data_IF_842683760744
#
_entry.id   IF_842683760744
#
_cell.length_a   1.000
_cell.length_b   1.000
_cell.length_c   1.000
_cell.angle_alpha   90.00
_cell.angle_beta   90.00
_cell.angle_gamma   90.00
#
_symmetry.space_group_name_H-M   'P 1'
#
loop_
_entity.id
_entity.type
_entity.pdbx_description
1 polymer ?
#
# COMPACT_ATOMS: atom_id res chain seq x y z
N UNK A 1 48.03 0.96 60.49
CA UNK A 1 48.00 0.53 59.04
C UNK A 1 46.95 -0.57 58.73
N UNK A 2 45.62 -0.02 59.77
CA UNK A 2 44.41 -1.51 59.03
C UNK A 2 43.28 -0.46 59.08
N UNK A 3 43.29 0.35 58.21
CA UNK A 3 41.78 1.35 58.25
C UNK A 3 41.29 1.41 56.65
N UNK A 4 42.36 1.18 55.27
CA UNK A 4 41.76 1.06 54.42
C UNK A 4 41.06 0.02 53.96
N UNK A 5 41.98 -1.44 54.47
CA UNK A 5 41.65 -2.59 54.05
C UNK A 5 40.28 -3.20 53.89
N UNK A 6 39.45 -2.62 55.08
CA UNK A 6 38.04 -2.99 55.62
C UNK A 6 36.88 -2.35 54.98
N UNK A 7 37.02 -1.07 54.52
CA UNK A 7 35.87 -0.53 54.19
C UNK A 7 35.19 -0.59 52.67
N UNK A 8 36.18 -1.39 51.95
CA UNK A 8 35.76 -1.93 50.34
C UNK A 8 34.91 -3.05 50.70
N UNK A 9 35.87 -3.65 51.44
CA UNK A 9 34.58 -5.14 51.89
C UNK A 9 33.47 -5.30 52.40
N UNK A 10 33.05 -4.38 53.24
CA UNK A 10 32.35 -3.81 53.93
C UNK A 10 31.08 -3.46 53.29
N UNK A 11 31.71 -2.39 51.65
CA UNK A 11 30.36 -2.11 50.87
C UNK A 11 30.00 -3.14 49.71
N UNK A 12 30.26 -4.35 49.82
CA UNK A 12 29.79 -5.38 48.89
C UNK A 12 29.98 -4.54 47.47
N UNK A 13 30.46 -3.86 46.91
CA UNK A 13 30.55 -3.08 45.48
C UNK A 13 31.48 -3.22 44.53
N UNK A 14 31.33 -4.79 44.35
CA UNK A 14 32.23 -5.10 43.42
C UNK A 14 32.19 -3.71 42.21
N UNK A 15 33.68 -3.78 41.74
CA UNK A 15 34.02 -2.36 40.94
C UNK A 15 33.27 -2.54 39.40
N UNK A 16 32.39 -1.92 39.38
CA UNK A 16 31.51 -1.63 38.27
C UNK A 16 32.19 -1.67 37.31
N UNK A 17 32.28 -3.05 36.34
CA UNK A 17 33.15 -3.00 35.06
C UNK A 17 32.78 -1.90 34.08
N UNK A 18 34.06 -1.26 33.77
CA UNK A 18 33.79 -0.05 32.74
C UNK A 18 33.29 -0.21 31.28
N UNK A 19 31.98 0.11 30.87
CA UNK A 19 31.82 -0.61 29.39
C UNK A 19 32.95 -0.39 28.49
N UNK A 20 33.42 -1.23 28.03
CA UNK A 20 33.88 -1.31 26.84
C UNK A 20 33.97 -0.21 25.84
N UNK A 21 35.10 -0.13 25.09
CA UNK A 21 34.70 0.34 23.60
C UNK A 21 33.71 -0.45 22.79
N UNK A 22 33.94 -1.64 22.63
CA UNK A 22 32.74 -2.90 22.06
C UNK A 22 31.58 -2.46 22.49
N UNK A 23 31.36 -2.45 23.98
CA UNK A 23 30.24 -2.59 24.33
C UNK A 23 29.79 -1.17 23.53
N UNK A 24 29.94 0.13 24.26
CA UNK A 24 29.59 1.20 23.85
C UNK A 24 29.54 1.28 22.48
N UNK A 25 29.92 0.45 21.17
CA UNK A 25 29.73 0.54 20.05
C UNK A 25 28.58 0.03 19.68
N UNK A 26 27.77 -1.53 20.15
CA UNK A 26 27.30 -1.92 20.13
C UNK A 26 25.80 -1.47 20.49
N UNK A 27 26.07 -1.29 21.61
CA UNK A 27 24.95 0.02 22.27
C UNK A 27 24.21 1.48 21.11
N UNK A 28 25.25 1.57 20.64
CA UNK A 28 25.10 3.41 19.69
C UNK A 28 24.16 2.43 18.37
N UNK A 29 24.64 0.97 17.50
CA UNK A 29 24.58 0.39 16.66
C UNK A 29 22.86 -0.24 16.89
N UNK A 30 22.57 -0.18 18.17
CA UNK A 30 21.40 -1.38 18.58
C UNK A 30 20.29 0.23 19.02
N UNK A 31 20.72 1.15 19.61
CA UNK A 31 20.05 2.26 19.52
C UNK A 31 19.31 2.84 18.06
N UNK A 32 20.25 3.29 17.25
CA UNK A 32 20.09 3.10 16.13
C UNK A 32 18.94 2.30 15.39
N UNK A 33 18.98 1.11 15.79
CA UNK A 33 18.43 0.20 14.52
C UNK A 33 16.64 0.57 15.69
N UNK A 34 16.75 0.65 16.84
CA UNK A 34 16.11 0.57 17.07
C UNK A 34 14.54 1.69 17.00
N UNK A 35 15.48 2.98 16.94
CA UNK A 35 15.11 4.09 16.12
C UNK A 35 14.33 4.12 14.58
N UNK A 36 15.44 3.46 13.85
CA UNK A 36 15.03 2.88 12.61
C UNK A 36 13.83 2.25 12.81
N UNK A 37 13.37 0.88 13.10
CA UNK A 37 12.22 0.33 13.42
C UNK A 37 11.40 1.15 13.76
N UNK A 38 11.37 1.92 14.99
CA UNK A 38 10.13 3.18 15.24
C UNK A 38 9.85 4.07 14.64
N UNK A 39 10.85 4.58 13.70
CA UNK A 39 10.74 5.35 12.61
C UNK A 39 9.40 4.60 11.70
N UNK A 40 10.33 3.98 10.89
CA UNK A 40 9.56 2.87 9.91
C UNK A 40 8.07 2.81 10.51
N UNK A 41 7.66 2.47 11.55
CA UNK A 41 6.28 2.14 12.38
C UNK A 41 5.46 2.91 12.25
N UNK A 42 5.82 4.20 11.96
CA UNK A 42 4.70 5.30 11.84
C UNK A 42 4.50 5.88 10.45
N UNK A 43 5.04 5.41 9.49
CA UNK A 43 4.92 5.32 7.91
C UNK A 43 4.19 4.24 7.34
N UNK A 44 4.84 2.99 7.73
CA UNK A 44 4.03 1.69 7.20
C UNK A 44 3.11 1.64 8.02
N UNK A 45 2.28 1.29 7.37
CA UNK A 45 0.55 0.46 7.96
C UNK A 45 0.69 -0.48 7.31
N UNK A 46 0.14 -1.71 8.21
CA UNK A 46 -0.41 -2.80 7.59
C UNK A 46 -1.60 -2.85 6.66
N UNK A 47 -1.82 -3.84 5.67
CA UNK A 47 -3.34 -3.56 4.79
C UNK A 47 -3.86 -4.73 4.57
N UNK A 48 -4.88 -4.99 4.81
CA UNK A 48 -5.43 -6.42 4.21
C UNK A 48 -6.35 -6.50 2.80
N UNK A 49 -5.90 -7.58 1.95
CA UNK A 49 -6.65 -7.01 0.69
C UNK A 49 -7.94 -7.67 0.86
N UNK A 50 -9.14 -7.21 0.66
CA UNK A 50 -10.39 -7.99 0.71
C UNK A 50 -10.99 -7.21 -0.95
N UNK A 51 -11.62 -8.77 -1.26
CA UNK A 51 -12.11 -9.04 -2.91
C UNK A 51 -11.16 -9.25 -3.77
N UNK A 52 -11.20 -9.43 -5.18
CA UNK A 52 -10.72 -9.87 -6.54
C UNK A 52 -10.40 -8.94 -7.21
N UNK A 53 -10.52 -7.60 -7.57
CA UNK A 53 -10.25 -6.79 -8.02
C UNK A 53 -8.94 -6.29 -8.06
N UNK A 54 -8.21 -6.86 -8.24
CA UNK A 54 -6.78 -6.91 -7.88
C UNK A 54 -6.11 -8.08 -8.21
N UNK A 55 -6.85 -9.55 -8.35
CA UNK A 55 -6.14 -10.80 -8.92
C UNK A 55 -5.09 -10.81 -9.73
N UNK A 56 -4.38 -11.80 -9.98
CA UNK A 56 -3.76 -11.86 -10.57
C UNK A 56 -1.91 -10.81 -9.80
N UNK A 57 -2.33 -9.56 -9.14
CA UNK A 57 -1.15 -9.45 -8.55
C UNK A 57 -1.51 -9.35 -7.00
N UNK A 58 -2.85 -9.86 -6.52
CA UNK A 58 -3.38 -9.19 -5.27
C UNK A 58 -4.29 -10.12 -5.23
N UNK A 59 -4.25 -11.39 -4.20
CA UNK A 59 -5.39 -12.04 -3.63
C UNK A 59 -6.19 -11.44 -2.74
N UNK A 60 -7.89 -12.57 -2.52
CA UNK A 60 -8.02 -11.99 -1.38
C UNK A 60 -7.08 -12.72 -0.04
N UNK A 61 -7.47 -11.79 0.63
CA UNK A 61 -6.52 -12.42 1.65
C UNK A 61 -5.25 -11.98 2.43
N UNK A 62 -4.66 -11.60 1.50
CA UNK A 62 -3.02 -11.04 1.18
C UNK A 62 -3.29 -9.79 2.35
N UNK A 63 -2.19 -10.02 3.08
CA UNK A 63 -1.41 -8.91 3.88
C UNK A 63 -0.05 -8.15 3.49
N UNK A 64 -0.45 -6.43 3.18
CA UNK A 64 0.48 -5.59 2.59
C UNK A 64 1.11 -4.75 3.29
N UNK A 65 2.23 -4.02 3.07
CA UNK A 65 2.15 -3.23 4.03
C UNK A 65 2.15 -1.71 2.51
N UNK A 66 1.37 -0.67 3.69
CA UNK A 66 1.12 0.43 2.79
C UNK A 66 2.18 1.73 3.28
N UNK A 67 3.03 2.55 2.39
CA UNK A 67 3.09 3.28 2.61
C UNK A 67 2.55 5.15 2.66
N UNK A 68 2.90 5.53 3.75
CA UNK A 68 1.64 6.88 3.70
C UNK A 68 2.45 8.06 3.14
N UNK A 69 3.45 8.22 2.87
CA UNK A 69 4.91 9.34 2.73
C UNK A 69 5.37 9.29 1.33
N UNK A 70 5.00 7.86 0.67
CA UNK A 70 5.67 7.67 -0.46
C UNK A 70 5.03 8.55 -1.48
N UNK A 71 5.31 9.41 -2.24
CA UNK A 71 4.31 10.07 -3.65
C UNK A 71 3.86 8.65 -4.67
N UNK A 72 2.78 9.51 -4.81
CA UNK A 72 2.30 8.17 -6.05
C UNK A 72 2.71 8.22 -7.13
N UNK A 73 3.28 6.80 -8.26
CA UNK A 73 3.76 6.86 -9.18
C UNK A 73 2.93 6.57 -10.47
N UNK A 74 2.53 6.68 -11.76
CA UNK A 74 2.45 5.79 -12.96
C UNK A 74 3.00 4.55 -11.99
N UNK A 75 1.80 2.87 -12.22
CA UNK A 75 1.96 1.60 -12.43
C UNK A 75 1.92 1.42 -10.66
N UNK A 76 2.17 2.31 -9.64
CA UNK A 76 2.11 1.77 -8.62
C UNK A 76 0.77 1.50 -7.84
N UNK A 77 0.44 0.86 -6.95
CA UNK A 77 -0.81 0.18 -6.23
C UNK A 77 -1.12 1.09 -5.22
N UNK A 78 -2.11 1.81 -5.14
CA UNK A 78 -2.88 2.79 -4.24
C UNK A 78 -3.97 2.33 -3.32
N UNK A 79 -3.66 2.68 -2.28
CA UNK A 79 -4.79 2.35 -1.17
C UNK A 79 -5.49 3.98 -0.94
N UNK A 80 -7.03 4.35 -0.99
CA UNK A 80 -8.01 5.47 -0.92
C UNK A 80 -9.22 5.11 -0.58
N UNK A 81 -9.79 6.29 0.26
CA UNK A 81 -11.19 5.95 0.96
C UNK A 81 -11.98 6.35 0.04
N UNK A 82 -13.15 5.54 -0.06
CA UNK A 82 -14.30 5.64 -1.09
C UNK A 82 -15.50 6.16 -0.34
N UNK A 83 -15.51 5.71 1.06
CA UNK A 83 -16.47 6.42 2.37
C UNK A 83 -15.14 6.28 3.58
N UNK A 84 -16.06 6.61 4.60
CA UNK A 84 -15.92 6.94 5.64
C UNK A 84 -15.04 5.41 6.62
N UNK A 85 -15.70 4.36 6.08
CA UNK A 85 -15.15 2.71 6.51
C UNK A 85 -14.68 1.86 5.17
N UNK A 86 -15.01 2.27 4.12
CA UNK A 86 -15.03 1.54 3.11
C UNK A 86 -13.30 2.11 2.25
N UNK A 87 -12.23 1.61 2.24
CA UNK A 87 -10.87 1.64 1.41
C UNK A 87 -10.94 0.86 0.19
N UNK A 88 -10.52 1.49 -0.59
CA UNK A 88 -10.32 0.42 -2.05
C UNK A 88 -8.53 0.59 -2.32
N UNK A 89 -8.38 -0.41 -2.92
CA UNK A 89 -7.14 -0.89 -3.36
C UNK A 89 -7.12 -0.87 -4.92
N UNK A 90 -6.42 0.08 -5.74
CA UNK A 90 -6.26 -0.24 -7.19
C UNK A 90 -5.00 0.47 -7.69
N UNK A 91 -4.62 0.19 -9.11
CA UNK A 91 -3.28 0.50 -9.61
C UNK A 91 -3.66 1.85 -10.46
N UNK A 92 -2.58 2.91 -10.21
CA UNK A 92 -2.74 4.33 -10.62
C UNK A 92 -2.06 4.34 -12.33
N UNK A 93 -3.54 4.10 -13.07
CA UNK A 93 -2.96 4.12 -14.11
C UNK A 93 -2.43 5.51 -15.02
N UNK A 94 -3.03 6.77 -14.48
CA UNK A 94 -2.70 7.90 -14.96
C UNK A 94 -2.54 9.14 -13.74
N UNK A 95 -1.77 9.86 -14.12
CA UNK A 95 -1.35 11.27 -12.85
C UNK A 95 -2.01 12.55 -13.01
N UNK A 96 -1.77 13.20 -12.52
CA UNK A 96 -1.99 14.97 -13.08
C UNK A 96 -1.21 15.17 -14.09
N UNK A 97 -1.78 15.95 -14.99
CA UNK A 97 -1.81 16.49 -16.20
C UNK A 97 -1.39 15.38 -17.62
N UNK A 98 -1.54 13.84 -17.18
CA UNK A 98 -2.66 13.21 -18.52
C UNK A 98 -3.50 13.04 -18.66
N UNK A 99 -3.63 12.38 -19.84
CA UNK A 99 -4.60 11.69 -20.70
C UNK A 99 -4.65 10.47 -21.02
N UNK A 100 -5.78 9.79 -20.67
CA UNK A 100 -6.02 8.29 -20.72
C UNK A 100 -7.37 7.84 -21.63
N UNK A 101 -7.81 7.04 -22.30
CA UNK A 101 -8.91 6.71 -23.10
C UNK A 101 -8.33 5.04 -23.11
N UNK A 102 -9.33 4.61 -23.74
CA UNK A 102 -9.10 3.16 -24.43
C UNK A 102 -9.14 3.00 -25.78
N UNK A 103 -8.93 2.42 -26.99
CA UNK A 103 -9.34 2.02 -28.36
C UNK A 103 -9.30 0.50 -28.15
N UNK A 104 -10.48 -0.19 -28.73
CA UNK A 104 -10.68 -1.21 -29.25
C UNK A 104 -10.59 -1.89 -27.62
N UNK A 105 -10.24 -1.94 -26.17
CA UNK A 105 -9.76 -2.35 -25.41
C UNK A 105 -8.82 -2.14 -24.79
N UNK A 106 -7.76 -1.64 -25.79
CA UNK A 106 -6.25 -1.25 -24.93
C UNK A 106 -5.91 -0.11 -24.55
N UNK A 107 -5.65 0.16 -23.22
CA UNK A 107 -5.64 1.45 -22.15
C UNK A 107 -4.23 2.27 -23.16
N UNK A 108 -4.78 3.11 -23.60
CA UNK A 108 -3.42 4.11 -24.15
C UNK A 108 -3.25 5.53 -23.16
N UNK A 109 -2.44 5.94 -23.03
CA UNK A 109 -1.76 7.39 -22.45
C UNK A 109 -1.03 7.81 -22.80
N UNK A 110 -1.35 9.60 -23.26
CA UNK A 110 -1.10 10.49 -23.56
C UNK A 110 -0.30 11.39 -22.05
N UNK A 111 0.98 11.62 -22.04
CA UNK A 111 2.05 11.83 -20.99
C UNK A 111 2.24 13.49 -21.14
N UNK A 112 1.34 14.69 -20.50
CA UNK A 112 1.83 15.52 -20.58
C UNK A 112 0.58 16.16 -21.33
N UNK A 113 0.20 17.69 -21.58
CA UNK A 113 -0.71 18.24 -22.42
C UNK A 113 -0.17 17.92 -24.05
N UNK A 114 1.13 18.07 -24.42
CA UNK A 114 1.87 18.01 -25.31
C UNK A 114 2.64 16.32 -26.06
N UNK A 115 2.00 15.34 -25.23
CA UNK A 115 2.35 13.93 -25.14
C UNK A 115 1.42 13.39 -26.68
N UNK A 116 2.53 12.41 -26.85
CA UNK A 116 2.16 11.43 -28.09
C UNK A 116 1.08 10.21 -27.48
N UNK A 117 -0.44 10.02 -27.80
CA UNK A 117 -0.92 8.49 -27.11
C UNK A 117 -0.21 7.20 -27.30
N UNK A 118 -0.13 6.35 -26.28
CA UNK A 118 1.23 5.32 -26.30
C UNK A 118 0.04 3.85 -26.02
N UNK A 119 0.47 3.17 -26.25
CA UNK A 119 -0.72 1.79 -25.98
C UNK A 119 0.43 1.52 -24.00
N UNK A 120 -0.09 1.25 -23.58
CA UNK A 120 0.35 0.90 -22.04
C UNK A 120 1.02 -0.56 -22.30
N UNK A 121 1.99 -1.22 -21.85
CA UNK A 121 2.36 -2.35 -21.68
C UNK A 121 1.52 -2.66 -20.26
N UNK A 122 0.62 -3.59 -20.29
CA UNK A 122 -0.15 -3.73 -19.07
C UNK A 122 0.02 -5.71 -18.56
N UNK A 123 1.46 -6.03 -18.31
CA UNK A 123 1.46 -7.39 -17.95
C UNK A 123 0.67 -8.03 -16.46
N UNK A 124 0.17 -7.18 -16.04
CA UNK A 124 -0.17 -7.48 -14.48
C UNK A 124 -1.49 -7.05 -15.00
N UNK A 125 -2.01 -7.11 -16.01
CA UNK A 125 -3.71 -6.72 -16.22
C UNK A 125 -4.26 -8.25 -16.46
N UNK A 126 -5.62 -8.47 -15.84
CA UNK A 126 -5.60 -9.63 -15.72
C UNK A 126 -7.33 -9.71 -16.64
N UNK A 127 -7.35 -10.45 -17.82
CA UNK A 127 -8.52 -10.62 -18.59
C UNK A 127 -9.89 -12.05 -18.26
N UNK A 128 -10.54 -11.96 -17.54
CA UNK A 128 -11.68 -13.85 -17.56
C UNK A 128 -11.31 -13.78 -18.70
N UNK A 129 -11.23 -15.12 -18.69
CA UNK A 129 -11.49 -15.64 -20.37
C UNK A 129 -12.99 -16.21 -20.67
N UNK A 130 -13.55 -15.77 -20.13
CA UNK A 130 -14.62 -16.08 -20.14
C UNK A 130 -15.92 -14.54 -21.00
N UNK A 131 -14.76 -13.57 -20.30
CA UNK A 131 -15.43 -12.34 -20.84
C UNK A 131 -14.73 -11.77 -22.15
N UNK A 132 -14.96 -10.14 -22.60
CA UNK A 132 -14.33 -9.71 -23.49
C UNK A 132 -12.74 -9.24 -23.27
N UNK A 133 -12.35 -9.49 -23.74
CA UNK A 133 -10.89 -9.44 -23.77
C UNK A 133 -10.79 -7.51 -23.91
N UNK A 134 -10.03 -7.42 -22.43
CA UNK A 134 -9.82 -5.42 -23.02
C UNK A 134 -10.70 -5.08 -21.96
N UNK A 135 -10.58 -3.60 -21.58
CA UNK A 135 -10.76 -2.44 -20.83
C UNK A 135 -11.62 -1.55 -21.59
N UNK A 136 -12.80 -1.99 -20.46
CA UNK A 136 -14.02 -0.96 -21.11
C UNK A 136 -14.82 -0.20 -19.97
N UNK A 137 -15.58 0.32 -20.50
CA UNK A 137 -16.56 1.36 -19.92
C UNK A 137 -17.90 0.30 -19.88
N UNK A 138 -18.70 -0.23 -18.95
CA UNK A 138 -20.48 -0.59 -18.92
C UNK A 138 -21.27 1.24 -18.96
N UNK A 139 -21.93 1.06 -20.37
CA UNK A 139 -22.48 2.26 -20.07
C UNK A 139 -24.19 1.73 -20.24
N UNK A 140 -25.40 2.01 -19.20
CA UNK A 140 -26.46 1.83 -19.68
C UNK A 140 -27.14 2.62 -20.68
N UNK A 141 -26.98 2.07 -22.01
CA UNK A 141 -27.81 3.06 -23.14
C UNK A 141 -29.64 2.29 -23.38
N UNK A 142 -30.70 2.95 -22.99
CA UNK A 142 -31.88 2.79 -23.34
C UNK A 142 -32.09 1.54 -22.63
N UNK A 143 -31.98 1.62 -21.53
CA UNK A 143 -31.87 0.20 -20.43
C UNK A 143 -31.04 -0.87 -21.00
N UNK A 144 -30.44 -0.83 -21.98
CA UNK A 144 -29.17 -1.64 -22.18
C UNK A 144 -27.81 -1.71 -21.86
N UNK A 145 -26.90 -2.53 -21.51
CA UNK A 145 -25.65 -2.73 -21.30
C UNK A 145 -24.72 -2.43 -22.21
N UNK A 146 -24.34 -1.26 -22.58
CA UNK A 146 -23.18 -1.38 -23.79
C UNK A 146 -21.69 -1.71 -23.51
N UNK A 147 -21.10 -1.88 -23.97
CA UNK A 147 -19.48 -2.35 -24.07
C UNK A 147 -19.05 -1.01 -24.90
N UNK A 148 -18.21 0.10 -24.77
CA UNK A 148 -17.51 0.84 -25.50
C UNK A 148 -16.25 1.59 -24.51
N UNK A 149 -15.50 2.25 -25.22
CA UNK A 149 -14.03 2.39 -25.00
C UNK A 149 -14.32 3.68 -24.20
N UNK A 150 -13.06 3.69 -22.87
CA UNK A 150 -13.00 4.62 -22.15
C UNK A 150 -12.82 6.01 -23.10
N UNK A 151 -13.73 7.30 -22.67
CA UNK A 151 -13.10 8.59 -23.89
C UNK A 151 -12.15 8.53 -23.10
N UNK A 152 -11.36 9.70 -23.98
CA UNK A 152 -10.12 10.57 -23.91
C UNK A 152 -10.53 11.74 -21.97
N UNK A 153 -10.10 11.03 -21.14
CA UNK A 153 -10.44 11.77 -19.92
C UNK A 153 -8.72 12.39 -19.22
N UNK A 154 -8.86 13.35 -18.91
CA UNK A 154 -7.43 14.27 -18.79
C UNK A 154 -7.94 14.30 -17.35
N UNK A 155 -6.50 14.31 -17.02
CA UNK A 155 -5.81 14.50 -15.03
C UNK A 155 -5.66 15.61 -15.12
N UNK A 156 -6.23 16.31 -13.61
CA UNK A 156 -6.83 17.53 -13.23
C UNK A 156 -5.41 17.42 -11.96
N UNK A 157 -4.78 18.68 -11.71
CA UNK A 157 -4.42 19.00 -10.77
C UNK A 157 -5.24 17.95 -9.03
N UNK A 158 -4.47 17.53 -8.41
CA UNK A 158 -4.78 16.24 -7.68
C UNK A 158 -5.87 15.64 -8.09
N UNK A 159 -5.96 15.20 -8.82
CA UNK A 159 -6.93 13.79 -9.28
C UNK A 159 -5.71 12.55 -9.97
N UNK A 160 -6.21 11.52 -10.02
CA UNK A 160 -5.98 10.31 -10.53
C UNK A 160 -6.63 9.07 -11.55
N UNK A 161 -6.10 8.47 -11.94
CA UNK A 161 -6.90 7.84 -12.15
C UNK A 161 -6.57 6.25 -12.45
N UNK A 162 -7.65 5.72 -11.84
CA UNK A 162 -6.68 4.00 -11.41
C UNK A 162 -8.18 2.67 -11.98
N UNK A 163 -7.07 1.42 -12.39
CA UNK A 163 -7.87 0.62 -12.70
C UNK A 163 -7.66 -0.49 -11.37
N UNK A 164 -8.33 -1.54 -11.45
CA UNK A 164 -8.12 -3.10 -10.94
C UNK A 164 -7.17 -3.78 -11.85
N UNK A 165 -6.33 -4.56 -11.68
CA UNK A 165 -5.76 -5.12 -12.18
C UNK A 165 -6.88 -6.79 -12.76
N UNK A 166 -7.68 -6.96 -12.23
CA UNK A 166 -8.81 -7.54 -12.85
C UNK A 166 -9.35 -6.28 -13.33
N UNK A 167 -9.64 -6.41 -14.44
CA UNK A 167 -10.78 -5.77 -15.23
C UNK A 167 -11.99 -6.12 -15.94
N UNK A 168 -12.41 -7.15 -15.16
CA UNK A 168 -13.73 -7.16 -15.48
C UNK A 168 -14.72 -6.98 -13.96
N UNK A 169 -13.62 -7.66 -12.56
CA UNK A 169 -13.94 -8.04 -11.73
C UNK A 169 -13.50 -6.54 -10.83
N UNK A 170 -13.57 -5.42 -11.24
CA UNK A 170 -13.23 -4.17 -10.61
C UNK A 170 -14.31 -2.76 -10.52
N UNK A 171 -14.75 -2.80 -9.62
CA UNK A 171 -15.15 -1.15 -9.36
C UNK A 171 -14.37 -0.30 -9.11
N UNK A 172 -13.99 0.50 -10.30
CA UNK A 172 -12.44 1.73 -10.70
C UNK A 172 -12.99 2.48 -10.94
N UNK A 173 -12.43 3.49 -11.41
CA UNK A 173 -12.22 4.72 -12.45
C UNK A 173 -13.35 4.81 -12.98
N UNK A 174 -13.69 3.77 -14.01
CA UNK A 174 -14.72 3.48 -14.61
C UNK A 174 -15.43 3.89 -14.52
N UNK A 175 -16.15 3.25 -13.44
CA UNK A 175 -17.72 3.34 -12.45
C UNK A 175 -17.58 4.31 -11.58
N UNK A 176 -16.33 5.08 -10.89
CA UNK A 176 -16.66 6.03 -9.61
C UNK A 176 -15.92 7.14 -10.27
N UNK A 177 -15.25 7.42 -11.47
CA UNK A 177 -14.62 8.24 -11.72
C UNK A 177 -13.07 8.52 -11.16
N UNK A 178 -12.47 9.94 -11.14
CA UNK A 178 -10.87 10.09 -11.00
C UNK A 178 -11.29 9.94 -9.45
N UNK A 179 -10.04 9.71 -8.99
CA UNK A 179 -9.76 9.57 -7.56
C UNK A 179 -8.76 10.99 -6.89
N UNK A 180 -9.60 11.49 -6.10
CA UNK A 180 -8.72 12.51 -5.41
C UNK A 180 -7.95 12.36 -4.95
N UNK A 181 -6.90 12.98 -4.64
CA UNK A 181 -5.59 13.30 -4.15
C UNK A 181 -5.83 12.96 -2.46
N UNK A 182 -6.66 13.98 -1.85
CA UNK A 182 -6.92 13.82 -0.90
C UNK A 182 -7.66 12.99 0.02
N UNK A 183 -8.28 11.77 -1.12
CA UNK A 183 -8.61 10.10 -0.40
C UNK A 183 -7.18 9.46 -0.25
N UNK A 184 -6.57 9.70 -0.47
CA UNK A 184 -5.14 8.50 -1.02
C UNK A 184 -4.34 8.30 0.84
N UNK A 185 -4.68 6.95 1.33
CA UNK A 185 -4.01 6.91 2.09
C UNK A 185 -3.13 6.53 2.61
N UNK A 186 -2.27 5.85 1.43
CA UNK A 186 -0.61 5.59 1.05
C UNK A 186 -0.79 4.92 -0.52
N UNK A 187 0.41 4.37 -0.98
CA UNK A 187 1.29 3.40 -1.57
C UNK A 187 1.71 2.29 -1.05
N UNK A 188 1.24 1.29 -1.99
CA UNK A 188 1.82 -0.21 -1.41
C UNK A 188 2.92 0.00 -2.76
N UNK A 189 4.20 -0.28 -1.85
CA UNK A 189 5.63 -0.26 -2.41
C UNK A 189 5.56 -2.01 -3.07
N UNK A 190 6.32 -1.75 -4.64
CA UNK A 190 6.74 -2.99 -5.03
C UNK A 190 7.12 -4.22 -4.38
N UNK A 191 8.13 -3.59 -3.42
CA UNK A 191 8.56 -4.83 -2.43
C UNK A 191 7.98 -5.59 -1.61
N UNK A 192 6.39 -4.38 -1.31
CA UNK A 192 5.48 -5.17 0.02
C UNK A 192 4.65 -6.34 -1.00
N UNK A 193 4.43 -5.81 -2.10
CA UNK A 193 3.75 -7.00 -3.00
C UNK A 193 4.63 -8.21 -3.03
N UNK A 194 5.98 -7.81 -3.42
CA UNK A 194 7.28 -8.98 -3.85
C UNK A 194 7.06 -10.00 -2.72
N UNK A 195 6.85 -9.74 -0.96
CA UNK A 195 7.02 -9.68 -0.14
C UNK A 195 5.71 -10.45 0.87
N UNK A 196 4.89 -10.05 0.31
CA UNK A 196 3.50 -10.39 0.66
C UNK A 196 3.15 -11.52 1.45
N UNK A 197 3.50 -12.89 0.95
CA UNK A 197 3.38 -14.35 1.51
C UNK A 197 4.46 -14.68 2.16
N UNK A 198 5.77 -13.63 2.61
CA UNK A 198 7.02 -13.58 3.59
C UNK A 198 5.97 -12.74 4.99
N UNK A 199 5.35 -11.76 4.77
CA UNK A 199 5.17 -11.32 5.87
C UNK A 199 3.81 -11.77 6.13
N UNK A 200 2.41 -12.00 5.81
CA UNK A 200 1.17 -12.23 5.28
C UNK A 200 1.11 -12.78 6.65
N UNK A 201 1.83 -14.07 7.15
CA UNK A 201 1.25 -14.87 8.50
C UNK A 201 1.63 -14.45 9.67
N UNK A 202 2.77 -13.35 9.54
CA UNK A 202 3.10 -12.24 10.42
C UNK A 202 2.07 -11.34 10.94
N UNK A 203 1.74 -10.78 9.88
CA UNK A 203 0.73 -9.64 9.61
C UNK A 203 -0.66 -10.52 10.49
N UNK A 204 -0.97 -11.48 10.35
CA UNK A 204 -2.50 -12.48 10.24
C UNK A 204 -2.58 -12.89 11.36
N UNK A 205 -1.30 -13.15 12.52
CA UNK A 205 -1.12 -13.32 14.04
C UNK A 205 -1.46 -12.08 14.62
N UNK A 206 -0.73 -10.98 14.34
CA UNK A 206 -1.00 -9.62 14.88
C UNK A 206 -2.57 -9.52 15.19
N UNK A 207 -3.40 -9.22 13.62
CA UNK A 207 -4.19 -9.15 13.59
C UNK A 207 -5.60 -10.42 14.87
N UNK A 208 -4.82 -11.12 14.77
CA UNK A 208 -5.75 -11.66 15.42
C UNK A 208 -5.36 -11.32 17.25
N UNK A 209 -4.52 -11.44 17.59
CA UNK A 209 -3.83 -10.53 18.79
C UNK A 209 -4.76 -9.67 19.19
N UNK A 210 -5.13 -8.29 18.38
CA UNK A 210 -5.31 -7.32 17.95
C UNK A 210 -6.82 -7.45 18.21
N UNK A 211 -7.61 -8.37 17.88
CA UNK A 211 -8.74 -8.73 17.82
C UNK A 211 -9.26 -9.08 19.52
N UNK A 212 -8.72 -10.20 19.43
CA UNK A 212 -8.68 -10.63 20.83
C UNK A 212 -8.57 -9.53 22.05
N UNK A 213 -7.91 -8.70 21.83
CA UNK A 213 -7.64 -7.93 22.57
C UNK A 213 -8.91 -6.77 22.62
N UNK A 214 -9.09 -6.56 21.80
CA UNK A 214 -10.48 -5.64 21.70
C UNK A 214 -11.50 -6.28 21.70
N UNK A 215 -11.48 -7.22 21.85
CA UNK A 215 -12.67 -8.58 22.48
C UNK A 215 -12.90 -7.98 23.76
N UNK A 216 -11.41 -8.91 24.61
CA UNK A 216 -11.14 -8.54 25.91
C UNK A 216 -11.62 -7.28 27.44
N UNK A 217 -10.72 -6.31 26.15
CA UNK A 217 -11.02 -4.90 26.86
C UNK A 217 -11.95 -3.85 26.50
N UNK A 218 -12.78 -4.20 25.40
CA UNK A 218 -14.02 -3.31 24.93
C UNK A 218 -13.62 -2.01 24.45
N UNK A 219 -13.03 -1.55 23.91
CA UNK A 219 -13.71 -0.28 22.81
C UNK A 219 -14.95 -0.36 22.17
N UNK A 220 -15.80 -0.48 23.19
CA UNK A 220 -17.63 -0.10 22.79
C UNK A 220 -17.55 1.57 22.04
N UNK A 221 -17.20 1.39 20.88
CA UNK A 221 -17.61 2.51 19.64
C UNK A 221 -16.97 4.02 20.47
#
# INVERSE_FOLDING_TARGET
MVNRLNREMLLGCEPKEKLSFIDVLLIVVMVLLIVNIFVQSVWLSPVKVDGTSMNNTLEHEDWLFMDKIKQPKRGDVVVFKISETVNYIKRIIALPGDSVRTVKGKVQIKIGKDGEWKEINEPYAYFEPEKVEGTYLLKKIEGVVRIVDIPETEIKEGEMFVLGDNRWGSRDSREIGVVKTENILGIVPRWAIDKKEKYGPYLDYIEQVNKKIRERFGENN
#
